data_IF_278764014542
#
_entry.id   IF_278764014542
#
_cell.length_a   1.000
_cell.length_b   1.000
_cell.length_c   1.000
_cell.angle_alpha   90.00
_cell.angle_beta   90.00
_cell.angle_gamma   90.00
#
_symmetry.space_group_name_H-M   'P 1'
#
loop_
_entity.id
_entity.type
_entity.pdbx_description
1 polymer ?
#
# COMPACT_ATOMS: atom_id res chain seq x y z
N UNK A 1 14.01 -34.74 26.91
CA UNK A 1 13.06 -35.54 26.56
C UNK A 1 13.35 -37.44 26.54
N UNK A 2 12.54 -38.22 27.26
CA UNK A 2 12.68 -39.47 27.22
C UNK A 2 12.54 -40.43 26.50
N UNK A 3 13.38 -41.54 26.06
CA UNK A 3 13.43 -42.57 25.28
C UNK A 3 12.49 -43.22 24.99
N UNK A 4 11.29 -43.12 25.87
CA UNK A 4 10.69 -43.88 25.79
C UNK A 4 9.47 -43.29 24.83
N UNK A 5 9.29 -41.70 24.85
CA UNK A 5 8.26 -40.28 24.27
C UNK A 5 9.15 -40.69 23.24
N UNK A 6 10.62 -40.46 22.54
CA UNK A 6 11.45 -40.55 21.71
C UNK A 6 10.60 -41.75 20.81
N UNK A 7 10.67 -42.99 21.42
CA UNK A 7 10.00 -44.23 20.16
C UNK A 7 8.70 -44.40 20.28
N UNK A 8 7.38 -43.71 21.34
CA UNK A 8 6.80 -43.63 20.96
C UNK A 8 6.39 -42.36 19.81
N UNK A 9 6.86 -41.37 19.78
CA UNK A 9 7.12 -40.52 18.44
C UNK A 9 7.28 -40.90 17.11
N UNK A 10 8.13 -41.67 17.28
CA UNK A 10 8.89 -42.57 16.22
C UNK A 10 7.16 -43.23 15.20
N UNK A 11 6.81 -44.32 16.32
CA UNK A 11 5.72 -45.49 16.04
C UNK A 11 4.84 -44.26 15.27
N UNK A 12 4.11 -43.94 16.41
CA UNK A 12 3.31 -42.65 15.87
C UNK A 12 3.01 -42.28 14.44
N UNK A 13 4.46 -41.35 14.02
CA UNK A 13 4.59 -40.89 12.98
C UNK A 13 5.02 -41.73 11.68
N UNK A 14 5.21 -43.74 12.05
CA UNK A 14 5.20 -44.33 10.93
C UNK A 14 3.87 -44.43 10.81
N UNK A 15 3.10 -44.66 11.94
CA UNK A 15 1.34 -45.55 11.31
C UNK A 15 0.53 -44.35 11.36
N UNK A 16 0.48 -43.22 11.70
CA UNK A 16 -0.14 -42.34 11.16
C UNK A 16 -0.34 -42.42 9.41
N UNK A 17 -1.52 -42.29 9.21
CA UNK A 17 -1.87 -41.82 7.83
C UNK A 17 -0.89 -40.99 6.87
N UNK A 18 -0.48 -41.11 6.13
CA UNK A 18 0.88 -40.02 5.74
C UNK A 18 -0.26 -39.84 4.69
N UNK A 19 -0.50 -38.35 4.87
CA UNK A 19 -1.34 -37.71 3.27
C UNK A 19 -0.50 -37.90 2.38
N UNK A 20 -0.76 -38.38 0.92
CA UNK A 20 -0.19 -38.27 0.18
C UNK A 20 0.35 -37.16 -0.24
N UNK A 21 1.49 -37.11 -0.18
CA UNK A 21 2.28 -35.62 -0.81
C UNK A 21 1.94 -34.94 -2.02
N UNK A 22 1.91 -36.25 -3.11
CA UNK A 22 1.36 -35.44 -4.24
C UNK A 22 -0.35 -35.23 -4.41
N UNK A 23 -1.19 -35.73 -3.65
CA UNK A 23 -2.23 -34.91 -3.79
C UNK A 23 -2.33 -33.59 -2.85
N UNK A 24 -1.44 -33.54 -1.43
CA UNK A 24 -1.19 -32.30 -1.25
C UNK A 24 -0.67 -31.16 -1.77
N UNK A 25 0.24 -31.56 -2.61
CA UNK A 25 1.09 -30.81 -3.37
C UNK A 25 -0.27 -30.15 -4.74
N UNK A 26 -0.55 -31.15 -4.83
CA UNK A 26 -1.91 -30.57 -6.55
C UNK A 26 -2.76 -29.59 -5.26
N UNK A 27 -3.10 -29.95 -4.37
CA UNK A 27 -4.56 -29.40 -3.68
C UNK A 27 -3.34 -27.61 -3.26
N UNK A 28 -2.54 -27.53 -2.62
CA UNK A 28 -1.82 -26.27 -2.68
C UNK A 28 -1.49 -25.72 -4.01
N UNK A 29 -1.10 -26.44 -5.42
CA UNK A 29 -0.91 -25.53 -6.64
C UNK A 29 -2.45 -25.09 -7.32
N UNK A 30 -3.75 -25.84 -6.75
CA UNK A 30 -5.26 -25.28 -6.79
C UNK A 30 -5.24 -24.57 -6.21
N UNK A 31 -4.72 -24.00 -4.87
CA UNK A 31 -5.27 -22.46 -4.27
C UNK A 31 -5.15 -21.58 -5.13
N UNK A 32 -6.13 -20.45 -4.98
CA UNK A 32 -5.83 -19.35 -5.51
C UNK A 32 -6.73 -17.79 -4.47
N UNK A 33 -6.07 -16.62 -4.47
CA UNK A 33 -6.74 -15.63 -3.39
C UNK A 33 -8.07 -15.41 -3.80
N UNK A 34 -8.75 -15.34 -2.61
CA UNK A 34 -10.02 -14.91 -2.46
C UNK A 34 -10.72 -13.85 -2.94
N UNK A 35 -11.11 -13.31 -3.71
CA UNK A 35 -11.68 -11.48 -3.69
C UNK A 35 -11.58 -10.80 -3.03
N UNK A 36 -10.97 -10.25 -2.93
CA UNK A 36 -10.58 -8.87 -1.54
C UNK A 36 -9.77 -9.43 -0.34
N UNK A 37 -9.30 -10.85 -0.47
CA UNK A 37 -8.20 -11.28 0.32
C UNK A 37 -7.04 -10.59 0.40
N UNK A 38 -6.62 -9.73 1.32
CA UNK A 38 -5.37 -9.65 1.50
C UNK A 38 -4.29 -10.18 1.48
N UNK A 39 -3.02 -10.43 0.90
CA UNK A 39 -1.86 -11.34 0.67
C UNK A 39 -1.37 -11.86 2.08
N UNK A 40 -1.69 -11.15 2.96
CA UNK A 40 -0.95 -11.65 4.29
C UNK A 40 -2.02 -13.09 4.98
N UNK A 41 -3.61 -12.36 4.53
CA UNK A 41 -4.37 -13.58 4.86
C UNK A 41 -4.26 -14.76 3.65
N UNK A 42 -4.16 -14.48 2.60
CA UNK A 42 -3.94 -15.41 1.73
C UNK A 42 -2.18 -16.56 2.04
N UNK A 43 -0.95 -15.88 2.12
CA UNK A 43 -0.39 -16.37 2.65
C UNK A 43 -0.46 -17.27 3.69
N UNK A 44 -1.37 -17.02 4.55
CA UNK A 44 -1.71 -17.93 6.25
C UNK A 44 -2.29 -18.81 5.30
N UNK A 45 -3.35 -19.05 4.86
CA UNK A 45 -3.87 -19.94 4.30
C UNK A 45 -2.72 -20.98 3.50
N UNK A 46 -1.71 -20.85 2.80
CA UNK A 46 -1.02 -21.07 2.01
C UNK A 46 -0.16 -22.01 3.10
N UNK A 47 0.44 -20.99 4.55
CA UNK A 47 1.14 -22.05 5.24
C UNK A 47 0.45 -23.34 5.97
N UNK A 48 -0.60 -23.09 5.96
CA UNK A 48 -1.47 -24.57 6.69
C UNK A 48 -1.64 -25.02 5.45
N UNK A 49 -1.73 -25.45 4.25
CA UNK A 49 -1.49 -26.06 3.34
C UNK A 49 -0.06 -26.51 3.06
N UNK A 50 0.97 -25.72 3.24
CA UNK A 50 1.94 -26.37 2.74
C UNK A 50 2.68 -27.36 4.13
N UNK A 51 1.90 -27.14 4.97
CA UNK A 51 2.52 -28.34 6.07
C UNK A 51 2.25 -29.35 5.56
N UNK A 52 1.24 -29.85 4.59
CA UNK A 52 0.89 -31.57 4.49
C UNK A 52 1.55 -32.09 2.85
N UNK A 53 2.52 -31.17 2.16
CA UNK A 53 3.58 -30.91 1.13
C UNK A 53 4.59 -31.46 1.13
N UNK A 54 5.21 -31.55 2.40
CA UNK A 54 6.31 -32.36 2.79
C UNK A 54 7.47 -31.76 1.31
N UNK A 55 7.59 -29.92 1.80
CA UNK A 55 8.85 -29.30 0.81
C UNK A 55 10.03 -28.80 1.35
N UNK A 56 10.88 -29.18 1.02
CA UNK A 56 12.21 -28.63 1.87
C UNK A 56 12.07 -27.33 2.46
N UNK A 57 11.97 -26.56 1.34
CA UNK A 57 12.02 -24.60 1.59
C UNK A 57 10.26 -24.57 1.44
N UNK A 58 9.52 -24.56 2.36
CA UNK A 58 7.89 -24.17 2.50
C UNK A 58 7.76 -22.19 2.13
N UNK A 59 8.50 -21.61 2.49
CA UNK A 59 8.34 -20.32 2.43
C UNK A 59 8.56 -19.73 1.04
N UNK A 60 10.16 -20.47 0.48
CA UNK A 60 10.15 -20.35 -1.08
C UNK A 60 9.17 -21.03 -2.01
N UNK A 61 8.34 -22.00 -1.56
CA UNK A 61 6.99 -22.67 -2.14
C UNK A 61 5.81 -21.60 -1.82
N UNK A 62 5.63 -20.86 -1.03
CA UNK A 62 4.66 -19.95 -1.00
C UNK A 62 4.96 -18.52 -1.72
N UNK A 63 5.96 -18.01 -1.90
CA UNK A 63 6.37 -17.17 -2.57
C UNK A 63 6.20 -17.36 -3.79
N UNK A 64 6.71 -18.51 -4.39
CA UNK A 64 7.00 -19.08 -6.14
C UNK A 64 4.81 -18.97 -6.21
N UNK A 65 4.00 -19.53 -5.25
CA UNK A 65 2.28 -19.93 -5.39
C UNK A 65 1.78 -18.33 -5.74
N UNK A 66 2.47 -17.29 -4.80
CA UNK A 66 1.70 -15.89 -4.64
C UNK A 66 2.10 -15.50 -5.43
N UNK A 67 3.34 -15.49 -6.10
CA UNK A 67 4.07 -14.66 -7.79
C UNK A 67 3.19 -15.13 -8.57
N UNK A 68 2.64 -15.80 -8.73
CA UNK A 68 2.14 -17.03 -9.56
C UNK A 68 0.40 -16.88 -10.02
N UNK A 69 0.01 -16.46 -8.81
CA UNK A 69 -1.67 -16.15 -8.36
C UNK A 69 -2.57 -14.95 -7.91
N UNK A 70 -1.33 -14.04 -7.63
CA UNK A 70 -1.84 -12.70 -7.60
C UNK A 70 -1.91 -11.85 -8.57
N UNK A 71 -2.93 -10.76 -9.04
CA UNK A 71 -2.74 -9.99 -9.65
C UNK A 71 -2.30 -8.70 -9.90
N UNK A 72 -1.44 -8.42 -8.06
CA UNK A 72 -0.44 -7.11 -7.48
C UNK A 72 0.72 -7.65 -8.62
N UNK A 73 0.18 -6.83 -9.97
CA UNK A 73 1.91 -6.65 -10.81
C UNK A 73 2.68 -6.19 -10.13
N UNK A 74 2.62 -5.07 -9.36
CA UNK A 74 3.73 -4.00 -8.64
C UNK A 74 4.35 -5.10 -7.83
N UNK A 75 3.63 -5.61 -6.84
CA UNK A 75 4.23 -6.52 -5.98
C UNK A 75 5.28 -7.64 -6.78
N UNK A 76 4.80 -8.23 -7.58
CA UNK A 76 5.18 -9.22 -8.48
C UNK A 76 6.59 -8.25 -8.63
N UNK A 77 6.70 -7.11 -9.49
CA UNK A 77 7.81 -6.80 -10.03
C UNK A 77 8.70 -6.30 -9.34
N UNK A 78 8.38 -5.84 -7.69
CA UNK A 78 9.25 -5.31 -7.10
C UNK A 78 10.20 -6.94 -5.89
N UNK A 79 9.14 -7.90 -6.06
CA UNK A 79 9.54 -9.15 -5.64
C UNK A 79 10.68 -9.60 -5.99
N UNK A 80 10.62 -9.87 -7.83
CA UNK A 80 11.53 -10.54 -8.41
C UNK A 80 12.74 -9.59 -8.74
N UNK A 81 12.70 -8.31 -8.73
CA UNK A 81 13.97 -7.48 -8.93
C UNK A 81 14.64 -7.00 -7.66
N UNK A 82 13.99 -7.15 -6.35
CA UNK A 82 15.18 -6.64 -5.53
C UNK A 82 15.21 -8.79 -4.44
N UNK A 83 14.85 -9.44 -5.25
CA UNK A 83 14.89 -11.11 -5.07
C UNK A 83 14.50 -11.10 -4.24
N UNK A 84 13.28 -10.78 -2.87
CA UNK A 84 12.59 -10.53 -2.09
C UNK A 84 12.50 -12.40 -1.00
N UNK A 85 12.50 -12.29 0.28
CA UNK A 85 12.01 -13.40 0.60
C UNK A 85 10.71 -13.14 0.46
N UNK A 86 9.72 -14.54 1.11
CA UNK A 86 8.34 -14.31 1.47
C UNK A 86 8.14 -13.73 2.53
N UNK A 87 9.18 -13.20 3.63
CA UNK A 87 8.96 -11.87 4.91
C UNK A 87 9.20 -10.72 4.33
N UNK A 88 9.86 -10.33 3.64
CA UNK A 88 10.14 -9.12 3.09
C UNK A 88 9.06 -8.93 2.42
N UNK A 89 8.47 -9.57 1.18
CA UNK A 89 7.13 -9.60 0.57
C UNK A 89 6.28 -9.09 1.44
N UNK A 90 6.04 -9.60 2.59
CA UNK A 90 4.86 -9.68 3.37
C UNK A 90 4.92 -8.29 4.21
N UNK A 91 6.12 -7.90 4.81
CA UNK A 91 6.57 -6.53 4.98
C UNK A 91 6.27 -5.59 3.81
N UNK A 92 6.89 -5.29 2.78
CA UNK A 92 6.52 -4.63 1.87
C UNK A 92 4.44 -4.06 1.88
N UNK A 93 4.01 -5.51 1.97
CA UNK A 93 2.58 -5.00 1.84
C UNK A 93 1.65 -5.08 3.19
N UNK A 94 2.32 -5.13 4.48
CA UNK A 94 2.16 -4.47 5.39
C UNK A 94 2.19 -2.73 5.28
N UNK A 95 3.37 -2.37 4.96
CA UNK A 95 3.60 -1.33 4.36
C UNK A 95 3.47 0.09 3.57
N UNK A 96 2.88 -1.11 2.41
CA UNK A 96 1.50 -0.49 1.90
C UNK A 96 0.58 -0.24 2.23
N UNK A 97 -0.23 -1.16 3.21
CA UNK A 97 -1.70 -0.84 3.82
C UNK A 97 -1.72 0.02 4.57
N UNK A 98 -0.60 0.00 5.49
CA UNK A 98 -0.01 1.23 6.53
C UNK A 98 -0.16 2.89 5.98
N UNK A 99 1.04 2.62 4.60
CA UNK A 99 0.93 4.20 3.86
C UNK A 99 -0.04 4.42 3.61
N UNK A 100 -1.47 3.77 2.75
CA UNK A 100 -2.61 3.77 2.00
C UNK A 100 -3.37 4.41 3.81
N UNK A 101 -3.72 3.84 4.30
CA UNK A 101 -4.30 4.66 5.78
C UNK A 101 -3.97 5.55 6.05
N UNK A 102 -2.71 5.65 6.09
CA UNK A 102 -2.13 7.90 6.41
C UNK A 102 -2.52 8.53 5.49
N UNK A 103 -2.34 7.76 4.05
CA UNK A 103 -2.25 9.02 3.24
C UNK A 103 -4.16 9.26 2.85
N UNK A 104 -5.07 8.39 3.54
CA UNK A 104 -6.49 8.47 3.32
C UNK A 104 -7.03 9.27 4.70
N UNK A 105 -6.23 9.07 5.70
CA UNK A 105 -6.60 10.18 6.71
C UNK A 105 -6.19 11.70 6.54
N UNK A 106 -4.82 12.01 6.20
CA UNK A 106 -4.09 13.05 5.80
C UNK A 106 -5.79 14.18 4.82
N UNK A 107 -5.99 12.74 3.88
CA UNK A 107 -6.69 13.36 2.44
C UNK A 107 -8.13 14.24 3.50
N UNK A 108 -8.40 13.03 4.54
CA UNK A 108 -9.79 13.84 5.03
C UNK A 108 -9.58 14.77 6.29
N UNK A 109 -8.49 15.16 6.47
CA UNK A 109 -8.23 16.06 6.89
C UNK A 109 -8.78 17.59 6.13
N UNK A 110 -8.00 17.45 5.03
CA UNK A 110 -8.14 18.28 4.25
C UNK A 110 -9.84 18.85 3.41
N UNK A 111 -10.47 17.39 3.80
CA UNK A 111 -11.48 17.58 2.86
C UNK A 111 -12.56 18.34 3.70
N UNK A 112 -12.58 18.19 5.45
CA UNK A 112 -12.89 18.38 6.80
C UNK A 112 -12.57 19.65 6.88
N UNK A 113 -11.61 20.12 6.75
CA UNK A 113 -10.94 21.84 6.22
C UNK A 113 -11.57 22.33 5.18
N UNK A 114 -12.15 21.62 3.85
CA UNK A 114 -12.73 22.70 3.15
C UNK A 114 -14.67 22.98 3.14
N UNK A 115 -15.05 22.05 3.85
CA UNK A 115 -16.48 21.96 4.07
C UNK A 115 -16.60 23.14 5.44
N UNK A 116 -15.71 23.79 6.17
CA UNK A 116 -15.88 24.53 7.19
C UNK A 116 -15.48 26.12 6.61
N UNK A 117 -15.19 26.20 5.67
CA UNK A 117 -15.16 27.65 5.32
C UNK A 117 -16.17 28.13 4.26
N UNK A 118 -17.25 27.76 3.81
CA UNK A 118 -18.17 28.58 2.95
C UNK A 118 -19.13 28.87 3.53
N UNK A 119 -18.81 30.05 4.49
CA UNK A 119 -19.77 31.14 5.47
C UNK A 119 -20.25 31.96 3.70
N UNK A 120 -21.67 31.90 3.66
CA UNK A 120 -22.15 32.62 2.00
C UNK A 120 -22.21 33.94 2.95
N UNK A 121 -21.74 34.38 2.45
CA UNK A 121 -21.96 36.29 1.68
C UNK A 121 -22.84 36.65 1.43
N UNK A 122 -24.29 36.39 2.24
CA UNK A 122 -24.69 37.06 1.36
C UNK A 122 -24.88 38.91 1.31
N UNK A 123 -24.42 39.25 0.53
CA UNK A 123 -24.86 40.71 0.59
C UNK A 123 -25.44 41.32 -0.47
N UNK A 124 -26.60 41.76 -0.12
CA UNK A 124 -27.72 42.33 -0.99
C UNK A 124 -26.91 44.08 -1.76
N UNK A 125 -27.13 43.89 -3.37
CA UNK A 125 -27.28 45.10 -3.92
C UNK A 125 -26.17 46.34 -4.28
N UNK A 126 -25.84 46.64 -5.18
CA UNK A 126 -25.35 47.44 -5.54
C UNK A 126 -24.72 47.91 -7.04
N UNK A 127 -25.07 48.29 -8.23
CA UNK A 127 -25.00 48.59 -9.68
C UNK A 127 -23.20 48.06 -10.07
N UNK A 128 -23.95 47.49 -11.39
CA UNK A 128 -22.67 46.95 -12.50
C UNK A 128 -21.72 48.70 -13.32
N UNK A 129 -20.87 48.40 -12.86
CA UNK A 129 -19.93 49.13 -13.21
C UNK A 129 -18.92 48.84 -14.66
N UNK A 130 -19.31 49.47 -16.03
CA UNK A 130 -18.38 49.35 -16.95
C UNK A 130 -17.06 49.45 -17.13
N UNK A 131 -16.40 48.75 -17.25
CA UNK A 131 -15.15 48.55 -17.83
C UNK A 131 -14.69 49.67 -19.43
N UNK A 132 -14.36 50.54 -18.85
CA UNK A 132 -13.95 51.48 -20.17
C UNK A 132 -12.18 51.61 -19.92
N UNK A 133 -11.39 51.02 -20.88
CA UNK A 133 -9.93 50.66 -21.24
C UNK A 133 -9.47 52.59 -21.61
N UNK A 134 -8.54 52.71 -20.93
CA UNK A 134 -7.70 53.62 -21.69
C UNK A 134 -6.55 53.97 -20.55
N UNK A 135 -5.50 53.66 -21.60
CA UNK A 135 -4.01 53.46 -21.27
C UNK A 135 -3.67 55.01 -20.85
N UNK A 136 -2.54 54.69 -20.01
CA UNK A 136 -1.23 55.85 -20.04
C UNK A 136 -0.10 55.19 -19.13
N UNK A 137 1.29 55.07 -19.59
CA UNK A 137 2.03 54.70 -19.29
C UNK A 137 3.10 56.32 -18.74
N UNK A 138 3.76 56.23 -18.86
CA UNK A 138 5.18 56.97 -17.65
C UNK A 138 4.74 57.18 -16.23
N UNK A 139 5.94 57.07 -15.44
CA UNK A 139 7.26 56.96 -15.54
C UNK A 139 7.83 56.67 -14.20
N UNK A 140 8.93 55.45 -14.07
CA UNK A 140 9.68 55.71 -12.83
C UNK A 140 11.68 55.86 -13.02
N UNK A 141 11.36 57.59 -12.37
CA UNK A 141 12.65 58.24 -12.82
C UNK A 141 12.67 59.22 -11.56
N UNK A 142 13.24 58.50 -10.69
CA UNK A 142 14.35 59.61 -10.48
C UNK A 142 14.08 60.87 -9.37
N UNK A 143 14.56 60.88 -8.26
CA UNK A 143 15.54 61.77 -7.53
C UNK A 143 15.07 63.49 -7.37
N UNK A 144 14.84 63.07 -5.82
CA UNK A 144 15.59 63.80 -4.37
C UNK A 144 16.68 64.47 -5.26
N UNK A 145 16.71 65.80 -5.81
CA UNK A 145 18.07 66.49 -5.41
C UNK A 145 18.19 67.86 -6.02
N UNK A 146 17.98 68.94 -5.10
CA UNK A 146 18.12 70.47 -5.25
C UNK A 146 16.98 71.05 -5.10
N UNK A 147 16.55 71.47 -4.34
CA UNK A 147 16.83 72.66 -3.47
C UNK A 147 18.06 73.45 -3.75
N UNK A 148 17.80 74.64 -5.10
CA UNK A 148 18.13 75.97 -5.47
C UNK A 148 18.10 77.00 -6.26
N UNK A 149 16.96 78.27 -5.76
CA UNK A 149 17.33 79.52 -5.95
C UNK A 149 15.45 79.72 -7.01
N UNK A 150 15.15 79.96 -6.23
CA UNK A 150 13.95 81.80 -5.75
C UNK A 150 14.62 82.44 -5.06
N UNK A 151 15.05 83.69 -5.68
CA UNK A 151 15.40 85.20 -5.29
C UNK A 151 15.12 85.47 -4.17
#
# INVERSE_FOLDING_TARGET
MDVYEKLKKKLNDYFAPKKNKHYARYVFLKMRPINGESTVAYATRLRQKVADCEFENQDDRILEHIIQTTDNESLIKKTINRKWTLDQMLQEVHQLEDTTLQIHDMRDIYTASRTGEIAKVTNYGGKQRHYGMQNREETYTMRHERRNNCN
#
